data_IF_440151240894
#
_entry.id   IF_440151240894
#
_cell.length_a   1.000
_cell.length_b   1.000
_cell.length_c   1.000
_cell.angle_alpha   90.00
_cell.angle_beta   90.00
_cell.angle_gamma   90.00
#
_symmetry.space_group_name_H-M   'P 1'
#
loop_
_entity.id
_entity.type
_entity.pdbx_description
1 polymer ?
#
# COMPACT_ATOMS: atom_id res chain seq x y z
N UNK A 1 -1.81 -34.65 -22.98
CA UNK A 1 -2.01 -34.61 -21.65
C UNK A 1 -2.89 -34.11 -20.97
N UNK A 2 -3.15 -33.92 -19.60
CA UNK A 2 -4.24 -33.27 -19.06
C UNK A 2 -3.63 -31.34 -19.01
N UNK A 3 -4.45 -30.71 -18.94
CA UNK A 3 -4.23 -29.36 -18.86
C UNK A 3 -4.03 -29.61 -17.13
N UNK A 4 -3.12 -28.47 -16.80
CA UNK A 4 -2.49 -28.10 -15.39
C UNK A 4 -2.88 -26.59 -14.89
N UNK A 5 -2.98 -26.15 -13.75
CA UNK A 5 -3.38 -24.48 -12.96
C UNK A 5 -2.16 -24.38 -12.46
N UNK A 6 -1.21 -23.72 -12.65
CA UNK A 6 0.23 -23.15 -11.88
C UNK A 6 -0.27 -21.86 -11.25
N UNK A 7 0.64 -22.29 -10.15
CA UNK A 7 1.61 -20.41 -9.47
C UNK A 7 2.38 -21.11 -9.21
N UNK A 8 3.27 -19.73 -9.77
CA UNK A 8 4.28 -19.52 -9.78
C UNK A 8 5.44 -18.04 -9.07
N UNK A 9 5.59 -17.98 -7.91
CA UNK A 9 6.02 -16.72 -7.58
C UNK A 9 7.16 -16.49 -7.54
N UNK A 10 7.46 -15.35 -8.50
CA UNK A 10 9.03 -14.65 -8.66
C UNK A 10 9.43 -14.06 -7.40
N UNK A 11 8.72 -13.77 -6.72
CA UNK A 11 8.88 -12.90 -5.60
C UNK A 11 7.88 -12.91 -4.75
N UNK A 12 8.46 -11.83 -3.12
CA UNK A 12 6.85 -12.01 -2.72
C UNK A 12 6.97 -13.08 -1.89
N UNK A 13 7.37 -14.64 -1.73
CA UNK A 13 7.72 -15.39 -1.71
C UNK A 13 8.62 -16.08 -0.33
N UNK A 14 9.04 -16.33 0.72
CA UNK A 14 9.85 -16.25 1.44
C UNK A 14 10.55 -14.66 1.83
N UNK A 15 10.08 -13.55 1.56
CA UNK A 15 9.94 -12.33 1.29
C UNK A 15 8.94 -11.46 1.98
N UNK A 16 9.20 -10.25 2.33
CA UNK A 16 8.30 -9.19 2.41
C UNK A 16 8.67 -8.14 1.30
N UNK A 17 7.49 -7.68 0.44
CA UNK A 17 7.73 -6.81 -0.60
C UNK A 17 7.88 -7.67 -2.19
N UNK A 18 8.34 -6.90 -3.42
CA UNK A 18 8.73 -7.37 -4.35
C UNK A 18 8.09 -8.40 -5.13
N UNK A 19 6.62 -8.04 -5.04
CA UNK A 19 5.43 -9.06 -4.74
C UNK A 19 5.61 -9.57 -6.70
N UNK A 20 5.68 -10.59 -7.18
CA UNK A 20 5.41 -10.81 -8.64
C UNK A 20 5.43 -12.30 -8.67
N UNK A 21 3.79 -12.76 -8.97
CA UNK A 21 3.30 -13.86 -8.93
C UNK A 21 2.57 -14.02 -10.18
N UNK A 22 2.71 -15.49 -11.02
CA UNK A 22 2.57 -15.59 -11.88
C UNK A 22 1.56 -17.28 -12.05
N UNK A 23 0.09 -17.36 -12.90
CA UNK A 23 -0.78 -17.98 -12.86
C UNK A 23 -0.48 -18.60 -14.83
N UNK A 24 -0.31 -20.03 -14.59
CA UNK A 24 -0.29 -20.56 -15.86
C UNK A 24 -1.58 -21.39 -15.92
N UNK A 25 -1.93 -21.24 -17.20
CA UNK A 25 -3.28 -22.70 -17.27
C UNK A 25 -2.91 -23.19 -18.83
N UNK A 26 -2.33 -24.48 -19.05
CA UNK A 26 -2.83 -25.22 -20.26
C UNK A 26 -1.71 -26.90 -20.33
N UNK A 27 -1.44 -26.98 -21.27
CA UNK A 27 -0.83 -28.15 -21.51
C UNK A 27 0.61 -28.02 -20.77
N UNK A 28 1.48 -29.05 -20.31
CA UNK A 28 2.73 -28.59 -19.91
C UNK A 28 3.60 -28.20 -21.09
N UNK A 29 4.34 -27.45 -21.65
CA UNK A 29 5.55 -26.69 -22.30
C UNK A 29 4.27 -25.32 -23.26
N UNK A 30 3.05 -25.20 -22.66
CA UNK A 30 2.13 -24.57 -23.55
C UNK A 30 1.44 -23.97 -23.03
N UNK A 31 1.95 -23.83 -21.54
CA UNK A 31 0.80 -22.68 -20.93
C UNK A 31 0.42 -21.42 -21.32
N UNK A 32 -0.34 -20.55 -20.98
CA UNK A 32 -0.81 -19.59 -21.08
C UNK A 32 -0.78 -18.41 -19.71
N UNK A 33 -0.13 -17.63 -19.21
CA UNK A 33 0.25 -16.89 -18.32
C UNK A 33 -0.82 -15.48 -18.07
N UNK A 34 -0.82 -15.46 -16.66
CA UNK A 34 -0.85 -13.85 -16.36
C UNK A 34 0.14 -13.95 -15.29
N UNK A 35 0.48 -12.04 -15.05
CA UNK A 35 0.62 -11.71 -13.95
C UNK A 35 0.31 -11.02 -12.87
N UNK A 36 0.07 -11.12 -11.92
CA UNK A 36 -0.45 -10.42 -10.76
C UNK A 36 1.07 -10.05 -9.70
N UNK A 37 0.57 -8.37 -9.98
CA UNK A 37 1.75 -7.80 -9.78
C UNK A 37 3.45 -7.14 -10.31
N UNK A 38 3.66 -6.39 -9.71
CA UNK A 38 5.25 -6.30 -10.25
C UNK A 38 6.02 -5.20 -9.64
N UNK A 39 6.00 -5.58 -7.89
CA UNK A 39 6.39 -5.14 -7.58
C UNK A 39 8.33 -5.02 -7.13
N UNK A 40 8.67 -4.11 -6.05
CA UNK A 40 9.86 -4.08 -6.03
C UNK A 40 9.78 -3.89 -4.40
N UNK A 41 11.49 -4.09 -3.71
CA UNK A 41 11.60 -4.07 -2.31
C UNK A 41 12.92 -3.06 -2.32
N UNK A 42 13.42 -2.50 -1.04
CA UNK A 42 14.57 -1.21 -0.64
C UNK A 42 15.41 -2.29 -0.48
N UNK A 43 16.45 -2.01 -0.75
CA UNK A 43 18.14 -2.61 -0.07
C UNK A 43 17.72 -1.91 0.99
N UNK A 44 18.60 -2.62 1.86
CA UNK A 44 18.92 -2.10 3.51
C UNK A 44 20.43 -2.23 3.58
N UNK A 45 20.89 -1.83 4.82
CA UNK A 45 22.33 -1.53 5.38
C UNK A 45 23.39 -2.82 4.87
N UNK A 46 22.86 -4.14 4.77
CA UNK A 46 23.91 -5.04 4.23
C UNK A 46 23.97 -5.02 2.20
N UNK A 47 23.61 -4.28 1.65
CA UNK A 47 23.76 -4.13 0.00
C UNK A 47 24.18 -2.86 0.07
N UNK A 48 25.32 -2.38 0.50
CA UNK A 48 25.67 -0.78 -0.13
C UNK A 48 26.02 -0.15 -1.73
N UNK A 49 25.25 0.49 -2.08
CA UNK A 49 25.27 1.12 -3.54
C UNK A 49 23.68 0.31 -4.26
N UNK A 50 22.93 -0.46 -4.00
CA UNK A 50 21.53 -0.82 -4.29
C UNK A 50 20.40 0.16 -3.47
N UNK A 51 19.76 0.58 -4.48
CA UNK A 51 18.70 1.38 -3.35
C UNK A 51 17.18 0.56 -4.27
N UNK A 52 17.15 -0.47 -4.86
CA UNK A 52 16.05 -0.65 -5.35
C UNK A 52 16.28 -2.67 -6.14
N UNK A 53 15.53 -3.28 -5.52
CA UNK A 53 15.35 -4.40 -5.95
C UNK A 53 14.53 -4.98 -6.44
N UNK A 54 14.38 -5.98 -7.31
CA UNK A 54 13.06 -6.39 -7.91
C UNK A 54 13.35 -7.50 -8.66
N UNK A 55 11.96 -8.80 -8.62
CA UNK A 55 12.49 -10.37 -9.02
C UNK A 55 12.90 -10.26 -10.74
N UNK A 56 13.63 -11.59 -10.86
CA UNK A 56 14.01 -11.73 -11.67
C UNK A 56 13.05 -12.21 -12.36
N UNK A 57 13.09 -11.36 -13.67
CA UNK A 57 11.52 -11.94 -14.41
C UNK A 57 12.13 -12.84 -15.97
N UNK A 58 13.36 -13.61 -15.71
CA UNK A 58 13.70 -14.27 -16.87
C UNK A 58 13.16 -15.57 -17.00
N UNK A 59 12.34 -16.62 -16.04
CA UNK A 59 11.81 -17.06 -16.87
C UNK A 59 10.24 -16.63 -17.53
N UNK A 60 9.68 -15.70 -16.76
CA UNK A 60 8.53 -15.25 -18.05
C UNK A 60 8.99 -14.36 -19.56
N UNK A 61 10.28 -14.17 -19.45
CA UNK A 61 10.64 -13.15 -21.04
C UNK A 61 10.65 -14.26 -21.59
N UNK A 62 11.39 -15.42 -21.45
CA UNK A 62 11.69 -16.45 -22.28
C UNK A 62 10.54 -17.12 -22.85
N UNK A 63 9.05 -16.57 -22.31
CA UNK A 63 7.76 -16.95 -22.62
C UNK A 63 6.74 -16.04 -22.68
N UNK A 64 7.05 -14.53 -22.50
CA UNK A 64 6.18 -12.98 -23.25
C UNK A 64 5.14 -13.35 -24.11
N UNK A 65 5.48 -14.53 -25.37
CA UNK A 65 4.49 -14.18 -25.77
C UNK A 65 3.19 -15.14 -25.52
N UNK A 66 3.54 -15.87 -24.40
CA UNK A 66 2.21 -16.51 -23.94
C UNK A 66 1.43 -15.89 -22.95
N UNK A 67 2.28 -14.37 -22.27
CA UNK A 67 1.62 -13.93 -21.38
C UNK A 67 0.81 -12.69 -21.72
N UNK A 68 -0.79 -13.27 -20.92
CA UNK A 68 -1.91 -12.23 -21.70
C UNK A 68 -1.74 -10.89 -21.47
N UNK A 69 -1.69 -10.85 -20.15
CA UNK A 69 -1.61 -9.39 -19.14
C UNK A 69 -0.90 -9.95 -18.05
N UNK A 70 -0.40 -8.32 -17.38
CA UNK A 70 -0.42 -7.78 -15.99
C UNK A 70 -1.27 -7.68 -15.44
N UNK A 71 -1.75 -7.97 -14.00
CA UNK A 71 -3.06 -7.52 -13.47
C UNK A 71 -2.43 -6.82 -11.71
N UNK A 72 -2.90 -5.66 -11.66
CA UNK A 72 -2.04 -5.12 -10.18
C UNK A 72 -3.93 -4.95 -9.48
N UNK A 73 -3.46 -5.38 -7.81
CA UNK A 73 -3.94 -5.51 -6.90
C UNK A 73 -4.68 -4.42 -6.27
N UNK A 74 -3.23 -3.73 -5.89
CA UNK A 74 -2.98 -2.00 -5.59
C UNK A 74 -1.87 -1.48 -6.03
N UNK A 75 -1.97 -0.16 -5.75
CA UNK A 75 -0.96 0.95 -5.75
C UNK A 75 0.45 0.78 -4.97
N UNK A 76 0.41 -0.21 -4.27
CA UNK A 76 2.10 0.42 -3.10
C UNK A 76 3.22 0.00 -3.82
N UNK A 77 4.42 0.13 -3.74
CA UNK A 77 6.01 0.32 -4.25
C UNK A 77 5.82 -1.36 -4.33
N UNK A 78 5.82 -2.19 -3.24
CA UNK A 78 5.92 -3.48 -3.69
C UNK A 78 4.69 -4.63 -4.10
N UNK A 79 4.30 -3.64 -5.11
CA UNK A 79 3.23 -4.59 -6.21
C UNK A 79 3.46 -3.85 -7.43
N UNK A 80 3.94 -2.24 -7.59
CA UNK A 80 3.79 -1.98 -8.47
C UNK A 80 5.12 -1.36 -9.35
N UNK A 81 5.71 -1.41 -8.23
CA UNK A 81 7.18 -0.23 -8.19
C UNK A 81 8.21 -0.97 -9.47
N UNK A 82 8.14 -2.16 -10.04
CA UNK A 82 9.24 -2.55 -10.76
C UNK A 82 8.36 -2.25 -12.30
N UNK A 83 7.19 -1.61 -12.67
CA UNK A 83 6.74 -1.88 -13.70
C UNK A 83 6.71 -1.34 -14.83
N UNK A 84 7.50 0.33 -14.38
CA UNK A 84 8.23 0.75 -15.41
C UNK A 84 9.37 0.24 -15.88
N UNK A 85 10.44 -0.41 -15.19
CA UNK A 85 11.58 -1.08 -15.26
C UNK A 85 11.77 -2.27 -16.36
N UNK A 86 10.35 -3.21 -15.77
CA UNK A 86 10.41 -4.74 -16.35
C UNK A 86 9.45 -4.89 -17.45
N UNK A 87 8.26 -3.90 -17.52
CA UNK A 87 7.50 -4.04 -18.89
C UNK A 87 7.58 -3.39 -20.03
N UNK A 88 8.57 -2.97 -20.22
CA UNK A 88 8.89 -2.53 -21.73
C UNK A 88 10.14 -3.75 -22.41
N UNK A 89 10.03 -4.81 -21.97
CA UNK A 89 10.54 -6.05 -22.64
C UNK A 89 9.40 -6.82 -22.20
N UNK A 90 8.38 -6.81 -21.67
CA UNK A 90 7.05 -7.84 -21.71
C UNK A 90 6.64 -7.41 -22.84
N UNK A 91 5.49 -6.18 -22.75
CA UNK A 91 5.23 -5.69 -23.83
C UNK A 91 3.66 -5.99 -23.66
N UNK A 92 3.31 -6.68 -22.84
CA UNK A 92 1.58 -6.93 -22.60
C UNK A 92 1.06 -5.68 -22.33
N UNK A 93 -0.41 -6.63 -21.80
CA UNK A 93 -1.49 -5.55 -21.28
C UNK A 93 -1.58 -5.21 -20.04
N UNK A 94 -1.95 -4.36 -19.54
CA UNK A 94 -1.76 -3.69 -17.92
C UNK A 94 -3.14 -3.42 -17.52
N UNK A 95 -4.02 -4.17 -16.70
CA UNK A 95 -4.93 -4.49 -15.56
C UNK A 95 -5.03 -3.89 -14.57
N UNK A 96 -5.48 -2.81 -14.25
CA UNK A 96 -5.59 -1.68 -13.12
C UNK A 96 -6.64 -0.77 -12.75
N UNK A 97 -7.13 -0.93 -11.42
CA UNK A 97 -8.59 0.03 -10.79
C UNK A 97 -8.16 1.50 -11.19
N UNK A 98 -8.81 2.68 -11.51
CA UNK A 98 -8.76 4.36 -11.51
C UNK A 98 -7.37 4.81 -11.02
N UNK A 99 -7.22 4.64 -9.33
CA UNK A 99 -5.82 4.61 -8.69
C UNK A 99 -4.97 4.51 -8.66
N UNK A 100 -4.69 3.16 -8.83
CA UNK A 100 -3.60 2.63 -9.64
C UNK A 100 -3.28 3.05 -10.45
N UNK A 101 -3.90 2.92 -11.64
CA UNK A 101 -3.70 3.09 -12.94
C UNK A 101 -3.10 4.98 -13.33
N UNK A 102 -3.57 5.64 -12.09
CA UNK A 102 -2.88 7.03 -12.34
C UNK A 102 -2.17 6.88 -11.92
N UNK A 103 -1.23 6.38 -10.86
CA UNK A 103 0.20 6.47 -10.35
C UNK A 103 0.99 5.81 -11.47
N UNK A 104 0.52 4.94 -11.71
CA UNK A 104 1.75 3.50 -12.98
C UNK A 104 1.65 4.49 -14.16
N UNK A 105 0.57 5.31 -14.63
CA UNK A 105 1.01 6.79 -15.51
C UNK A 105 2.23 7.52 -15.29
N UNK A 106 2.14 7.89 -14.05
CA UNK A 106 2.99 8.87 -13.66
C UNK A 106 4.61 8.22 -13.57
N UNK A 107 4.69 6.50 -13.07
CA UNK A 107 6.07 6.23 -13.29
C UNK A 107 6.11 5.99 -14.65
N UNK A 108 5.69 5.65 -15.88
CA UNK A 108 5.86 5.58 -16.88
C UNK A 108 6.17 7.03 -17.61
N UNK A 109 5.62 7.97 -17.31
CA UNK A 109 6.23 9.94 -17.74
C UNK A 109 7.37 9.84 -17.23
N UNK A 110 7.38 9.53 -15.95
CA UNK A 110 8.90 9.45 -15.63
C UNK A 110 9.84 8.97 -16.40
N UNK A 111 9.65 7.72 -17.01
CA UNK A 111 10.48 7.17 -17.72
C UNK A 111 10.35 7.59 -19.25
N UNK A 112 9.49 8.49 -19.85
CA UNK A 112 9.22 8.80 -20.82
C UNK A 112 8.32 7.57 -22.20
N UNK A 113 8.07 6.98 -21.05
CA UNK A 113 6.88 5.75 -21.85
C UNK A 113 5.96 5.72 -22.01
N UNK A 114 5.11 5.50 -23.65
CA UNK A 114 3.95 5.61 -23.30
C UNK A 114 3.31 4.25 -23.13
N UNK A 115 2.09 4.38 -22.28
CA UNK A 115 1.59 3.14 -22.45
C UNK A 115 0.08 3.20 -22.60
N UNK A 116 -0.65 4.15 -23.09
CA UNK A 116 -2.02 4.71 -23.08
C UNK A 116 -2.61 3.12 -24.14
N UNK A 117 -1.70 2.98 -24.85
CA UNK A 117 -2.79 1.76 -25.62
C UNK A 117 -2.73 0.25 -24.84
N UNK A 118 -1.75 0.67 -24.07
CA UNK A 118 -1.78 -0.92 -23.53
C UNK A 118 -2.48 -1.03 -21.86
N UNK A 119 -2.78 0.41 -20.99
CA UNK A 119 -3.27 -0.07 -19.75
C UNK A 119 -4.63 0.03 -20.16
N UNK A 120 -5.07 -0.82 -19.46
CA UNK A 120 -6.79 -1.22 -19.15
C UNK A 120 -7.27 -0.88 -17.93
N UNK A 121 -7.83 0.56 -18.11
CA UNK A 121 -8.83 0.92 -17.01
C UNK A 121 -10.26 -0.22 -16.47
N UNK A 122 -9.76 -1.21 -15.06
CA UNK A 122 -11.13 -2.08 -14.72
C UNK A 122 -11.74 -1.23 -13.70
N UNK A 123 -13.29 -1.08 -13.37
CA UNK A 123 -13.72 -0.63 -12.54
C UNK A 123 -14.10 -1.26 -11.05
N UNK A 124 -13.86 -0.87 -10.34
CA UNK A 124 -14.28 -1.73 -8.74
C UNK A 124 -15.20 -2.71 -9.20
N UNK A 125 -14.66 -4.02 -8.81
CA UNK A 125 -15.31 -5.07 -8.97
C UNK A 125 -15.45 -5.47 -10.23
N UNK A 126 -15.19 -5.19 -11.10
CA UNK A 126 -14.94 -5.13 -12.35
C UNK A 126 -13.99 -6.94 -12.74
N UNK A 127 -14.45 -7.29 -14.20
CA UNK A 127 -14.23 -8.19 -14.10
C UNK A 127 -13.29 -8.09 -15.79
N UNK A 128 -12.22 -9.20 -15.85
CA UNK A 128 -11.43 -9.18 -17.19
C UNK A 128 -11.22 -10.71 -17.94
N UNK A 129 -11.35 -10.38 -19.30
CA UNK A 129 -11.62 -12.08 -19.58
C UNK A 129 -9.91 -12.25 -20.50
N UNK A 130 -9.02 -13.11 -20.13
CA UNK A 130 -8.28 -13.18 -20.88
C UNK A 130 -7.86 -14.89 -21.38
N UNK A 131 -8.95 -15.11 -21.85
CA UNK A 131 -8.79 -17.14 -22.12
C UNK A 131 -7.25 -17.53 -21.74
N UNK A 132 -7.22 -18.70 -21.17
CA UNK A 132 -8.58 -19.36 -20.72
C UNK A 132 -8.54 -18.56 -19.18
N UNK A 133 -8.16 -17.45 -18.83
CA UNK A 133 -8.55 -16.93 -17.40
C UNK A 133 -9.69 -15.72 -17.44
N UNK A 134 -10.66 -15.84 -16.12
CA UNK A 134 -11.61 -15.02 -16.19
C UNK A 134 -11.12 -14.51 -14.61
N UNK A 135 -10.94 -13.21 -14.60
CA UNK A 135 -10.05 -12.48 -13.48
C UNK A 135 -11.54 -11.81 -12.72
N UNK A 136 -11.53 -11.64 -11.27
CA UNK A 136 -12.77 -10.50 -11.30
C UNK A 136 -11.96 -10.13 -9.97
N UNK A 137 -12.27 -8.47 -9.83
CA UNK A 137 -11.37 -7.74 -8.63
C UNK A 137 -12.68 -7.78 -7.64
N UNK A 138 -12.17 -7.92 -6.65
CA UNK A 138 -12.94 -8.11 -5.21
C UNK A 138 -12.13 -6.69 -4.32
N UNK A 139 -13.20 -5.92 -4.10
CA UNK A 139 -13.19 -5.05 -3.47
C UNK A 139 -12.50 -5.11 -2.04
N UNK A 140 -11.69 -5.32 -1.17
CA UNK A 140 -10.99 -5.23 0.30
C UNK A 140 -10.41 -3.52 0.65
N UNK A 141 -9.96 -3.88 1.95
CA UNK A 141 -9.69 -2.94 2.64
C UNK A 141 -7.93 -2.92 2.88
N UNK A 142 -7.54 -1.93 2.66
CA UNK A 142 -6.08 -2.19 3.26
C UNK A 142 -5.40 -0.45 3.43
N UNK A 143 -4.29 -0.50 3.50
CA UNK A 143 -3.50 0.78 3.98
C UNK A 143 -3.30 1.79 2.84
N UNK A 144 -4.11 1.49 1.69
CA UNK A 144 -4.57 2.40 0.28
C UNK A 144 -5.82 2.21 -0.29
N UNK A 145 -5.87 3.20 -1.27
CA UNK A 145 -6.80 3.24 -1.78
C UNK A 145 -7.10 1.74 -2.89
N UNK A 146 -7.99 1.69 -3.15
CA UNK A 146 -9.01 1.00 -3.80
C UNK A 146 -7.80 -0.45 -4.44
N UNK A 147 -7.39 -1.31 -2.77
CA UNK A 147 -7.14 -2.69 -2.86
C UNK A 147 -8.14 -3.57 -3.28
N UNK A 148 -7.79 -4.49 -3.66
CA UNK A 148 -8.41 -5.75 -4.41
C UNK A 148 -7.76 -7.13 -3.95
N UNK A 149 -8.81 -7.95 -3.78
CA UNK A 149 -8.51 -9.22 -4.14
C UNK A 149 -8.82 -9.68 -5.68
N UNK A 150 -8.65 -10.98 -6.30
CA UNK A 150 -8.68 -11.38 -7.22
C UNK A 150 -9.01 -12.80 -7.57
N UNK A 151 -10.39 -12.80 -7.89
CA UNK A 151 -10.61 -14.25 -8.35
C UNK A 151 -10.20 -14.99 -9.49
N UNK A 152 -9.48 -15.77 -9.54
CA UNK A 152 -8.87 -16.37 -11.10
C UNK A 152 -9.67 -17.45 -11.05
N UNK A 153 -9.97 -17.13 -11.99
CA UNK A 153 -11.27 -18.69 -12.84
C UNK A 153 -10.50 -19.24 -13.83
N UNK A 154 -10.09 -20.45 -13.89
CA UNK A 154 -10.40 -21.16 -15.69
C UNK A 154 -10.40 -22.88 -15.07
N UNK A 155 -10.98 -23.50 -16.15
CA UNK A 155 -11.45 -24.72 -16.89
C UNK A 155 -11.15 -25.45 -15.55
N UNK A 156 -9.84 -25.33 -15.14
CA UNK A 156 -9.66 -26.36 -13.53
C UNK A 156 -10.19 -26.13 -12.28
N UNK A 157 -10.34 -25.14 -12.36
CA UNK A 157 -11.44 -24.22 -11.10
C UNK A 157 -11.46 -22.99 -10.73
N UNK A 158 -11.41 -22.53 -9.63
CA UNK A 158 -11.43 -21.29 -9.32
C UNK A 158 -9.94 -20.65 -7.97
N UNK A 159 -8.81 -19.94 -7.99
CA UNK A 159 -8.07 -19.59 -7.18
C UNK A 159 -8.65 -18.02 -6.73
N UNK A 160 -8.08 -18.21 -5.59
CA UNK A 160 -8.31 -16.65 -5.01
C UNK A 160 -6.97 -16.23 -4.66
N UNK A 161 -6.54 -14.61 -5.42
CA UNK A 161 -5.21 -14.03 -4.71
C UNK A 161 -5.70 -13.01 -3.80
N UNK A 162 -5.58 -12.77 -2.37
CA UNK A 162 -5.78 -11.94 -1.98
C UNK A 162 -5.67 -10.48 -1.91
N UNK A 163 -4.35 -10.62 -2.77
CA UNK A 163 -3.54 -9.27 -2.78
C UNK A 163 -3.05 -8.99 -0.94
N UNK A 164 -2.55 -7.54 -0.71
CA UNK A 164 -2.85 -7.12 0.59
C UNK A 164 -4.28 -6.80 0.93
N UNK A 165 -4.37 -7.03 2.11
CA UNK A 165 -5.83 -6.49 3.10
C UNK A 165 -5.68 -6.71 4.65
N UNK A 166 -6.87 -6.15 4.79
CA UNK A 166 -7.07 -6.23 6.39
C UNK A 166 -8.65 -6.57 6.44
N UNK A 167 -9.73 -6.47 7.74
CA UNK A 167 -10.65 -6.15 7.94
C UNK A 167 -11.22 -5.17 8.52
N UNK A 168 -11.56 -4.06 8.17
CA UNK A 168 -11.59 -2.76 8.23
C UNK A 168 -13.50 -2.54 8.73
N UNK A 169 -13.88 -2.32 9.98
CA UNK A 169 -15.50 -2.65 10.30
C UNK A 169 -15.82 -1.26 9.79
N UNK A 170 -14.93 0.00 9.89
CA UNK A 170 -15.18 0.97 9.40
C UNK A 170 -14.34 1.94 8.65
N UNK A 171 -14.09 1.62 7.36
CA UNK A 171 -12.82 2.44 6.75
C UNK A 171 -13.90 3.82 6.10
N UNK A 172 -12.71 4.71 6.48
CA UNK A 172 -13.06 6.01 6.39
C UNK A 172 -12.90 6.30 4.93
N UNK A 173 -12.22 5.87 3.98
CA UNK A 173 -12.03 6.08 3.03
C UNK A 173 -12.51 4.72 1.74
N UNK A 174 -13.27 4.92 0.89
CA UNK A 174 -12.94 3.21 -0.36
C UNK A 174 -14.42 2.80 0.26
N UNK A 175 -14.65 1.24 -0.49
CA UNK A 175 -15.47 0.55 0.11
C UNK A 175 -14.96 -0.32 1.64
N UNK A 176 -16.21 -1.14 2.03
CA UNK A 176 -16.21 -1.99 2.83
C UNK A 176 -15.78 -3.55 2.06
N UNK A 177 -14.80 -4.25 3.21
CA UNK A 177 -14.53 -5.64 2.31
C UNK A 177 -15.94 -5.94 1.82
N UNK A 178 -15.60 -6.80 0.96
CA UNK A 178 -17.18 -7.74 0.40
C UNK A 178 -17.02 -8.85 0.86
N UNK A 179 -17.39 -9.15 1.90
CA UNK A 179 -17.43 -10.02 2.93
C UNK A 179 -18.60 -11.57 2.14
N UNK A 180 -19.75 -10.95 1.31
CA UNK A 180 -20.78 -11.52 0.93
C UNK A 180 -20.46 -12.31 -0.38
N UNK A 181 -19.47 -11.68 -1.24
CA UNK A 181 -18.95 -11.56 -2.08
C UNK A 181 -18.21 -13.17 -1.70
N UNK A 182 -17.11 -12.84 -1.30
CA UNK A 182 -16.03 -13.82 -0.83
C UNK A 182 -16.69 -15.25 -0.12
N UNK A 183 -17.93 -15.13 0.28
CA UNK A 183 -18.47 -16.45 0.56
C UNK A 183 -19.29 -16.97 -0.54
N UNK A 184 -19.63 -16.40 -1.43
CA UNK A 184 -20.81 -16.23 -2.44
C UNK A 184 -19.22 -17.72 -3.22
N UNK A 185 -18.19 -16.75 -3.33
CA UNK A 185 -16.87 -17.60 -4.43
C UNK A 185 -16.40 -18.60 -3.38
N UNK A 186 -16.41 -18.75 -2.19
CA UNK A 186 -16.49 -20.10 -1.51
C UNK A 186 -17.49 -21.13 -1.14
N UNK A 187 -18.46 -20.89 -1.58
CA UNK A 187 -19.89 -21.90 -1.65
C UNK A 187 -19.73 -22.26 -3.20
N UNK A 188 -19.01 -21.35 -3.95
CA UNK A 188 -19.01 -22.25 -5.52
C UNK A 188 -17.51 -23.50 -5.77
N UNK A 189 -16.76 -23.09 -4.26
CA UNK A 189 -15.55 -24.50 -4.35
C UNK A 189 -14.11 -23.22 -4.76
N UNK A 190 -13.22 -23.16 -4.06
CA UNK A 190 -11.79 -22.62 -4.28
C UNK A 190 -11.03 -23.69 -3.93
N UNK A 191 -10.14 -23.72 -5.43
CA UNK A 191 -9.01 -24.85 -5.41
C UNK A 191 -7.59 -24.25 -4.14
N UNK A 192 -7.56 -23.11 -3.95
CA UNK A 192 -6.46 -22.90 -4.03
C UNK A 192 -6.57 -20.95 -3.07
N UNK A 193 -6.12 -20.63 -1.89
CA UNK A 193 -6.19 -19.49 -2.02
C UNK A 193 -4.74 -19.03 -1.73
N UNK A 194 -4.31 -18.09 -2.26
CA UNK A 194 -2.82 -17.20 -2.07
C UNK A 194 -2.97 -15.79 -1.33
N UNK A 195 -2.33 -16.15 -0.14
CA UNK A 195 -2.78 -15.16 1.47
C UNK A 195 -1.54 -14.42 1.71
N UNK A 196 -1.96 -13.02 1.90
CA UNK A 196 -1.09 -11.90 2.75
C UNK A 196 -1.27 -13.14 4.08
N UNK A 197 0.55 -13.00 4.67
CA UNK A 197 0.88 -13.84 5.78
C UNK A 197 1.78 -12.93 6.44
N UNK A 198 2.00 -11.56 6.01
CA UNK A 198 2.71 -10.61 6.77
C UNK A 198 2.44 -10.26 8.31
N UNK A 199 1.34 -10.05 8.54
CA UNK A 199 1.13 -10.14 10.40
C UNK A 199 0.31 -11.43 10.76
N UNK A 200 1.01 -12.48 10.16
CA UNK A 200 0.31 -13.90 11.07
C UNK A 200 0.83 -14.43 12.90
N UNK A 201 1.57 -13.56 13.00
CA UNK A 201 2.20 -13.90 14.44
C UNK A 201 1.00 -12.83 15.15
N UNK A 202 0.19 -11.85 14.49
CA UNK A 202 -0.15 -10.90 15.77
C UNK A 202 -1.67 -11.20 16.12
N UNK A 203 -2.11 -11.34 17.29
CA UNK A 203 -2.76 -12.07 17.88
C UNK A 203 -4.08 -10.46 17.55
N UNK A 204 -5.25 -10.77 17.87
CA UNK A 204 -6.63 -10.43 17.51
C UNK A 204 -6.69 -10.11 15.86
N UNK A 205 -7.41 -8.86 15.92
CA UNK A 205 -7.47 -7.77 14.66
C UNK A 205 -6.89 -6.78 14.36
N UNK A 206 -6.70 -6.04 13.26
CA UNK A 206 -6.36 -5.24 12.71
C UNK A 206 -6.26 -3.88 12.88
N UNK A 207 -7.25 -3.63 13.24
CA UNK A 207 -8.41 -2.56 13.89
C UNK A 207 -8.84 -1.41 12.92
N UNK A 208 -9.07 -0.41 13.10
CA UNK A 208 -10.25 0.76 12.50
C UNK A 208 -9.53 1.53 12.13
N UNK A 209 -9.43 2.47 11.08
CA UNK A 209 -8.73 4.02 10.49
C UNK A 209 -9.57 4.88 11.55
N UNK A 210 -11.35 4.42 11.36
CA UNK A 210 -11.95 5.24 12.53
C UNK A 210 -11.44 5.59 13.96
N UNK A 211 -10.96 4.42 14.61
CA UNK A 211 -10.54 4.55 15.96
C UNK A 211 -9.32 5.65 15.91
N UNK A 212 -8.58 5.35 14.83
CA UNK A 212 -7.08 5.64 15.08
C UNK A 212 -7.71 7.59 14.55
N UNK A 213 -8.60 7.71 13.66
CA UNK A 213 -9.22 9.50 14.03
C UNK A 213 -9.67 9.66 14.89
N UNK A 214 -10.32 9.22 15.74
CA UNK A 214 -10.92 9.31 17.06
C UNK A 214 -9.79 9.66 18.18
N UNK A 215 -8.95 8.61 18.30
CA UNK A 215 -8.02 9.39 19.38
C UNK A 215 -6.64 10.52 18.63
N UNK A 216 -6.78 10.19 17.47
CA UNK A 216 -5.75 11.36 16.60
C UNK A 216 -6.50 12.93 17.11
N UNK A 217 -7.65 13.11 16.84
CA UNK A 217 -8.38 14.17 17.37
C UNK A 217 -8.50 14.58 18.87
N UNK A 218 -8.27 13.60 19.71
CA UNK A 218 -7.86 13.70 21.19
C UNK A 218 -6.79 14.34 21.64
N UNK A 219 -5.99 13.87 20.65
CA UNK A 219 -4.28 14.14 21.15
C UNK A 219 -4.10 15.41 20.23
N UNK A 220 -4.90 15.69 19.01
CA UNK A 220 -4.49 17.31 18.57
C UNK A 220 -5.26 18.20 19.29
N UNK A 221 -6.74 18.06 19.98
CA UNK A 221 -7.25 19.05 20.37
C UNK A 221 -6.67 19.32 22.00
N UNK A 222 -5.74 18.62 22.09
CA UNK A 222 -5.20 19.11 23.75
C UNK A 222 -3.63 19.32 23.46
N UNK A 223 -3.26 19.27 22.13
CA UNK A 223 -1.57 20.81 21.67
C UNK A 223 -2.13 21.39 21.32
N UNK A 224 -0.67 22.66 21.88
CA UNK A 224 -1.51 24.09 21.86
C UNK A 224 -0.47 25.34 20.97
N UNK A 225 0.46 24.29 20.41
CA UNK A 225 0.94 24.52 19.09
C UNK A 225 1.30 23.82 17.89
N UNK A 226 2.54 24.14 17.16
CA UNK A 226 2.67 23.56 15.95
C UNK A 226 2.44 21.70 15.98
N UNK A 227 1.61 21.37 15.23
CA UNK A 227 1.60 19.56 14.63
C UNK A 227 2.33 19.05 13.82
N UNK A 228 3.59 18.32 13.71
CA UNK A 228 3.39 18.05 12.49
C UNK A 228 3.51 16.13 12.17
N UNK A 229 2.46 16.02 11.70
CA UNK A 229 1.87 14.38 11.22
C UNK A 229 2.93 13.81 10.38
N UNK A 230 3.26 12.82 10.14
CA UNK A 230 4.48 11.71 9.79
C UNK A 230 4.03 10.76 9.44
N UNK A 231 3.57 10.07 8.00
CA UNK A 231 2.85 8.83 7.85
C UNK A 231 3.19 8.45 6.26
N UNK A 232 3.36 6.93 6.16
CA UNK A 232 3.32 6.70 4.64
C UNK A 232 2.23 7.76 3.83
N UNK A 233 2.80 8.38 2.96
CA UNK A 233 2.37 8.61 2.01
C UNK A 233 0.83 8.14 0.83
N UNK A 234 1.19 7.17 1.20
CA UNK A 234 -0.07 5.83 -0.05
C UNK A 234 -1.48 6.10 1.18
N UNK A 235 -1.41 5.82 2.50
CA UNK A 235 -2.44 5.72 3.37
C UNK A 235 -3.46 6.96 3.16
N UNK A 236 -3.93 7.05 2.42
CA UNK A 236 -4.64 8.29 2.26
C UNK A 236 -6.54 8.04 3.09
N UNK A 237 -6.46 7.04 3.53
CA UNK A 237 -7.31 7.36 5.03
C UNK A 237 -6.58 7.87 6.46
N UNK A 238 -5.12 7.88 6.53
CA UNK A 238 -4.20 8.35 7.35
C UNK A 238 -4.50 9.99 6.87
N UNK A 239 -4.20 10.49 5.75
CA UNK A 239 -4.21 11.63 5.22
C UNK A 239 -5.34 12.61 5.30
N UNK A 240 -6.28 11.63 4.98
CA UNK A 240 -7.92 11.86 5.27
C UNK A 240 -8.42 12.69 6.51
N UNK A 241 -7.58 11.53 7.80
CA UNK A 241 -7.69 11.77 9.51
C UNK A 241 -7.16 12.94 9.76
N UNK A 242 -5.99 13.29 9.10
CA UNK A 242 -5.05 14.61 8.98
C UNK A 242 -5.59 16.00 8.63
N UNK A 243 -6.42 15.75 7.57
CA UNK A 243 -7.24 16.79 7.37
C UNK A 243 -8.59 17.26 8.16
N UNK A 244 -9.32 16.18 8.61
CA UNK A 244 -9.96 16.02 9.31
C UNK A 244 -10.13 16.48 11.00
N UNK A 245 -8.52 16.11 11.12
CA UNK A 245 -8.59 16.62 12.82
C UNK A 245 -7.80 17.86 12.54
N UNK A 246 -7.08 18.24 11.28
CA UNK A 246 -6.46 19.70 11.38
C UNK A 246 -8.37 20.59 11.33
N UNK A 247 -9.19 20.46 10.67
CA UNK A 247 -10.49 21.52 10.82
C UNK A 247 -11.10 21.30 11.74
N UNK A 248 -11.55 20.13 12.45
CA UNK A 248 -11.96 19.89 13.62
C UNK A 248 -11.05 20.76 14.94
N UNK A 249 -10.16 21.22 14.71
CA UNK A 249 -8.85 21.51 15.84
C UNK A 249 -8.87 23.34 15.48
N UNK A 250 -9.62 23.59 14.41
CA UNK A 250 -9.26 25.05 13.69
C UNK A 250 -7.90 25.26 13.37
N UNK A 251 -7.73 24.63 12.53
CA UNK A 251 -6.07 24.57 11.86
C UNK A 251 -6.16 24.46 10.61
N UNK A 252 -5.55 25.36 9.81
CA UNK A 252 -4.74 24.79 8.47
C UNK A 252 -4.13 23.93 8.32
N UNK A 253 -3.92 22.98 7.56
CA UNK A 253 -2.75 22.02 6.62
C UNK A 253 -2.18 22.17 5.84
N UNK A 254 -0.75 21.89 5.60
CA UNK A 254 0.05 21.64 4.79
C UNK A 254 0.17 20.58 4.21
N UNK A 255 0.62 20.10 3.38
CA UNK A 255 1.47 18.80 2.63
C UNK A 255 2.73 19.27 2.72
N UNK A 256 3.92 18.16 2.62
CA UNK A 256 5.44 18.50 3.01
C UNK A 256 6.00 17.18 2.15
N UNK A 257 6.71 17.23 0.78
CA UNK A 257 6.94 15.89 0.53
C UNK A 257 6.28 15.58 -1.20
N UNK A 258 7.10 15.19 -1.89
CA UNK A 258 6.50 15.00 -3.22
C UNK A 258 5.72 13.45 -3.48
N UNK A 259 5.86 12.40 -2.79
CA UNK A 259 5.30 11.77 -2.83
C UNK A 259 3.96 11.99 -2.08
N UNK A 260 4.06 13.00 -1.20
CA UNK A 260 2.56 13.40 -0.63
C UNK A 260 1.59 13.91 -1.28
N UNK A 261 2.08 14.90 -1.99
CA UNK A 261 1.67 15.99 -2.83
C UNK A 261 0.95 15.01 -3.94
N UNK A 262 1.88 14.08 -4.73
CA UNK A 262 1.89 12.87 -5.91
C UNK A 262 0.25 12.40 -5.33
N UNK A 263 0.49 11.42 -4.13
CA UNK A 263 -1.10 10.34 -3.61
C UNK A 263 -1.76 11.21 -3.29
N UNK A 264 -2.16 13.03 -2.81
CA UNK A 264 -3.43 13.34 -2.51
C UNK A 264 -3.94 14.00 -4.44
N UNK A 265 -2.76 14.12 -5.01
CA UNK A 265 -3.53 14.90 -6.30
C UNK A 265 -4.03 13.49 -7.47
N UNK A 266 -3.93 12.58 -7.00
CA UNK A 266 -4.05 11.01 -7.79
C UNK A 266 -5.46 10.76 -7.15
N UNK A 267 -5.50 11.21 -5.49
CA UNK A 267 -6.47 10.54 -4.60
C UNK A 267 -7.97 11.70 -5.02
N UNK A 268 -7.57 12.93 -5.48
CA UNK A 268 -8.48 13.85 -5.89
C UNK A 268 -8.90 13.85 -7.15
N UNK A 269 -8.36 13.02 -8.26
CA UNK A 269 -8.57 13.10 -9.47
C UNK A 269 -9.31 11.68 -9.31
N UNK A 270 -9.41 10.99 -8.75
CA UNK A 270 -10.09 9.99 -8.68
C UNK A 270 -11.61 9.76 -7.91
N UNK A 271 -11.30 11.33 -7.25
CA UNK A 271 -12.84 11.26 -6.64
C UNK A 271 -12.90 11.32 -5.06
N UNK A 272 -11.58 10.93 -4.73
CA UNK A 272 -11.78 10.72 -3.40
C UNK A 272 -11.34 12.10 -2.58
N UNK A 273 -11.61 12.21 -1.23
CA UNK A 273 -10.62 13.77 -0.70
C UNK A 273 -11.34 15.09 -0.94
N UNK A 274 -12.91 14.90 -1.94
CA UNK A 274 -13.38 16.27 -1.89
C UNK A 274 -14.01 16.91 -0.88
N UNK A 275 -14.31 16.23 -0.15
CA UNK A 275 -14.77 17.23 1.25
C UNK A 275 -13.86 17.73 2.38
N UNK A 276 -12.45 17.38 1.65
CA UNK A 276 -11.49 18.00 2.93
C UNK A 276 -11.57 18.99 2.85
N UNK A 277 -11.17 20.08 3.91
CA UNK A 277 -10.35 21.52 3.56
C UNK A 277 -9.07 21.41 2.73
N UNK A 278 -8.93 22.41 1.72
CA UNK A 278 -7.97 22.61 0.63
C UNK A 278 -6.47 22.65 1.67
N UNK A 279 -5.45 22.00 1.44
CA UNK A 279 -4.12 22.56 1.90
C UNK A 279 -3.04 23.45 1.46
N UNK A 280 -2.95 24.31 2.02
CA UNK A 280 -1.85 25.36 2.21
C UNK A 280 -0.37 24.62 1.11
N UNK A 281 -0.19 25.97 0.71
CA UNK A 281 1.52 25.34 -0.06
C UNK A 281 2.39 25.64 0.94
N UNK A 282 3.22 25.06 1.06
CA UNK A 282 4.38 24.67 2.65
C UNK A 282 5.08 26.98 2.60
N UNK A 283 4.90 26.96 1.56
CA UNK A 283 5.79 28.80 1.64
C UNK A 283 4.66 29.44 2.20
N UNK A 284 3.10 29.73 2.53
CA UNK A 284 2.40 30.35 2.34
C UNK A 284 2.17 29.90 4.71
N UNK A 285 2.43 28.27 4.71
CA UNK A 285 1.82 27.88 5.44
C UNK A 285 3.38 28.28 6.80
N UNK A 286 4.41 28.81 6.43
CA UNK A 286 5.59 28.91 7.54
C UNK A 286 4.63 30.70 8.10
N UNK A 287 4.03 31.65 7.32
CA UNK A 287 3.29 32.88 7.85
C UNK A 287 2.58 32.57 8.54
N UNK A 288 2.13 31.24 9.13
CA UNK A 288 0.79 31.01 9.80
C UNK A 288 1.01 31.02 11.54
N UNK A 289 0.68 31.30 12.14
CA UNK A 289 1.03 31.03 13.68
C UNK A 289 1.20 29.57 14.01
N UNK A 290 1.92 29.06 14.76
CA UNK A 290 2.58 28.02 15.60
C UNK A 290 1.30 27.18 15.79
N UNK A 291 0.59 27.87 16.84
CA UNK A 291 -0.89 27.26 17.18
C UNK A 291 -2.27 26.88 15.99
N UNK A 292 -1.65 27.21 14.75
CA UNK A 292 -2.92 27.08 14.10
C UNK A 292 -2.39 26.05 12.39
N UNK A 293 -1.37 26.04 12.69
CA UNK A 293 -0.99 25.02 11.51
C UNK A 293 -0.46 23.56 11.84
N UNK A 294 -0.73 22.68 11.09
CA UNK A 294 -0.30 21.27 10.69
C UNK A 294 0.23 21.05 9.67
N UNK A 295 1.27 20.11 9.59
CA UNK A 295 1.99 19.91 8.59
C UNK A 295 1.94 17.90 8.37
N UNK A 296 1.11 17.48 7.31
CA UNK A 296 1.73 16.35 6.60
C UNK A 296 2.90 16.27 5.92
N UNK A 297 3.24 14.92 6.49
CA UNK A 297 4.89 14.96 5.91
C UNK A 297 5.53 13.23 5.91
N UNK A 298 6.19 13.41 4.83
CA UNK A 298 7.05 12.51 4.28
C UNK A 298 8.06 12.28 5.47
N UNK A 299 8.61 10.80 5.71
CA UNK A 299 9.54 10.55 6.52
C UNK A 299 9.64 9.93 7.98
N UNK A 300 8.69 9.09 7.67
CA UNK A 300 7.73 8.15 9.14
C UNK A 300 9.25 6.91 9.43
N UNK A 301 9.48 6.70 8.36
CA UNK A 301 10.91 5.74 8.91
C UNK A 301 12.70 6.13 8.49
N UNK A 302 12.48 7.30 8.84
CA UNK A 302 13.62 8.02 9.21
C UNK A 302 13.92 7.87 7.48
N UNK A 303 13.43 7.87 6.62
CA UNK A 303 14.37 7.98 4.98
C UNK A 303 15.05 9.53 4.96
N UNK A 304 16.45 9.28 4.93
CA UNK A 304 17.61 10.26 4.07
C UNK A 304 16.92 11.64 3.85
N UNK A 305 16.09 11.68 2.99
CA UNK A 305 15.36 12.61 1.58
C UNK A 305 14.34 12.72 2.25
N UNK A 306 13.51 11.88 2.99
CA UNK A 306 11.94 12.22 3.77
C UNK A 306 12.34 13.75 4.66
N UNK A 307 11.27 14.25 4.31
CA UNK A 307 10.94 15.71 4.58
C UNK A 307 10.63 15.59 6.10
N UNK A 308 10.44 14.43 7.01
CA UNK A 308 10.51 14.98 8.64
C UNK A 308 12.21 14.48 8.90
N UNK A 309 13.15 13.65 7.80
CA UNK A 309 14.78 13.84 7.94
C UNK A 309 15.06 15.42 7.85
N UNK A 310 14.40 16.41 7.12
CA UNK A 310 15.39 17.31 6.73
C UNK A 310 15.01 18.49 7.95
N UNK A 311 13.50 18.58 8.20
CA UNK A 311 12.77 19.09 8.89
C UNK A 311 13.37 19.05 10.53
N UNK A 312 13.78 18.20 10.64
CA UNK A 312 14.54 17.91 12.08
C UNK A 312 16.10 18.28 11.98
N UNK A 313 16.93 18.39 10.92
CA UNK A 313 18.00 19.09 10.81
C UNK A 313 17.93 20.16 10.23
N UNK A 314 16.92 21.02 10.39
CA UNK A 314 16.69 22.35 9.69
C UNK A 314 17.35 22.55 8.76
N UNK A 315 16.96 21.66 7.70
CA UNK A 315 17.65 21.47 6.13
C UNK A 315 16.74 22.12 5.61
N UNK A 316 15.05 22.13 6.23
CA UNK A 316 13.73 22.04 5.28
C UNK A 316 13.63 23.63 4.66
N UNK A 317 13.70 23.74 3.87
CA UNK A 317 13.36 25.70 2.75
C UNK A 317 12.37 26.01 3.49
N UNK A 318 11.33 26.11 4.24
CA UNK A 318 9.80 26.10 4.25
C UNK A 318 9.07 25.93 5.29
N UNK A 319 9.55 24.76 6.18
CA UNK A 319 8.93 24.26 7.25
C UNK A 319 10.34 24.15 8.74
N UNK A 320 9.88 24.81 9.51
CA UNK A 320 10.73 25.17 10.94
C UNK A 320 10.25 24.38 11.79
N UNK A 321 10.47 23.51 12.96
CA UNK A 321 10.19 23.18 13.77
C UNK A 321 11.10 23.73 15.51
N UNK A 322 10.21 24.04 15.96
CA UNK A 322 10.85 24.81 17.59
C UNK A 322 10.15 24.51 18.40
N UNK A 323 11.07 24.36 19.55
CA UNK A 323 10.85 23.42 20.93
C UNK A 323 9.20 23.78 21.20
N UNK A 324 8.87 23.23 21.86
CA UNK A 324 7.51 22.80 22.78
C UNK A 324 6.33 22.20 21.35
N UNK A 325 7.08 22.13 19.90
CA UNK A 325 6.25 21.94 19.00
C UNK A 325 6.21 20.35 19.09
N UNK A 326 4.63 19.60 18.25
CA UNK A 326 4.15 18.23 18.13
C UNK A 326 5.01 17.56 17.30
N UNK A 327 5.42 16.43 17.46
CA UNK A 327 5.75 15.51 16.16
C UNK A 327 4.93 14.02 16.16
N UNK A 328 4.14 13.80 15.47
CA UNK A 328 3.43 12.58 15.42
C UNK A 328 3.91 11.73 14.76
N UNK A 329 4.39 10.50 14.96
CA UNK A 329 4.56 9.25 13.86
C UNK A 329 3.96 8.83 13.46
N UNK A 330 2.76 8.51 12.94
CA UNK A 330 1.76 8.13 12.40
C UNK A 330 1.50 6.80 11.59
N UNK A 331 2.37 5.83 12.30
CA UNK A 331 3.26 4.92 11.11
C UNK A 331 3.68 3.77 12.18
N UNK A 332 3.92 2.49 11.48
CA UNK A 332 4.61 1.50 12.33
C UNK A 332 5.86 1.65 12.04
N UNK A 333 6.77 1.09 12.89
CA UNK A 333 8.07 1.11 12.47
C UNK A 333 8.53 -0.01 12.16
N UNK A 334 9.06 -0.13 10.17
CA UNK A 334 9.32 -1.10 9.23
C UNK A 334 10.70 -1.83 10.20
N UNK A 335 10.48 -3.41 10.62
CA UNK A 335 11.63 -3.97 10.84
C UNK A 335 12.99 -3.21 9.61
N UNK A 336 13.80 -2.98 10.20
CA UNK A 336 15.05 -3.11 10.08
C UNK A 336 15.33 -1.29 9.97
N UNK A 337 14.52 -0.50 10.06
CA UNK A 337 14.26 1.16 10.12
C UNK A 337 14.56 1.80 11.88
N UNK A 338 14.74 0.61 13.18
CA UNK A 338 14.35 1.04 14.60
C UNK A 338 15.63 1.91 14.61
N UNK A 339 16.90 1.77 14.18
CA UNK A 339 18.02 2.36 14.18
C UNK A 339 18.44 4.02 14.11
N UNK A 340 17.59 4.08 12.84
CA UNK A 340 17.64 5.36 11.73
C UNK A 340 15.94 5.82 13.03
N UNK A 341 14.87 5.27 12.85
CA UNK A 341 14.04 6.01 13.38
C UNK A 341 14.72 6.71 14.87
N UNK A 342 14.84 6.04 15.84
CA UNK A 342 15.33 6.40 17.22
C UNK A 342 16.46 7.59 17.43
N UNK A 343 17.26 7.61 16.70
CA UNK A 343 17.66 8.68 16.12
C UNK A 343 17.30 10.23 16.02
N UNK A 344 16.20 9.78 14.88
CA UNK A 344 15.52 10.97 14.45
C UNK A 344 14.65 11.70 15.50
N UNK A 345 14.11 10.56 16.92
CA UNK A 345 13.36 10.60 17.72
C UNK A 345 14.28 11.32 19.00
N UNK A 346 14.95 10.43 18.84
CA UNK A 346 16.36 11.28 20.12
C UNK A 346 16.57 12.54 19.82
N UNK A 347 17.19 13.30 18.39
CA UNK A 347 17.10 14.41 17.91
C UNK A 347 16.32 15.50 18.47
N UNK A 348 15.06 15.30 18.24
CA UNK A 348 13.99 15.67 18.34
C UNK A 348 13.48 15.60 19.68
N UNK A 349 13.51 15.08 20.51
CA UNK A 349 13.47 15.29 22.24
C UNK A 349 15.11 15.86 22.92
N UNK A 350 15.67 16.00 22.27
CA UNK A 350 17.20 16.85 22.77
C UNK A 350 16.62 17.94 22.16
N UNK A 351 16.18 18.40 21.25
CA UNK A 351 15.78 20.05 20.71
C UNK A 351 14.63 20.31 21.85
N UNK A 352 13.75 19.53 22.10
CA UNK A 352 12.67 20.10 22.90
C UNK A 352 11.20 20.00 22.45
N UNK A 353 11.21 18.86 21.64
CA UNK A 353 10.03 18.82 20.69
C UNK A 353 9.70 17.50 21.42
N UNK A 354 8.24 17.84 21.32
CA UNK A 354 6.91 16.22 21.71
C UNK A 354 7.32 15.21 21.03
N UNK A 355 7.73 14.59 21.26
CA UNK A 355 7.46 13.08 19.94
C UNK A 355 6.37 11.99 20.45
N UNK A 356 5.49 11.86 19.89
CA UNK A 356 4.15 10.57 19.97
C UNK A 356 4.40 9.63 18.96
N UNK A 357 4.49 8.46 19.18
CA UNK A 357 4.72 7.46 18.29
C UNK A 357 3.57 6.20 18.93
N UNK A 358 3.57 4.94 17.89
CA UNK A 358 2.67 4.08 18.91
C UNK A 358 2.96 3.15 19.94
N UNK A 359 4.39 3.64 20.59
CA UNK A 359 4.46 2.90 21.53
C UNK A 359 4.15 4.12 23.00
N UNK A 360 3.49 4.96 22.67
CA UNK A 360 2.67 6.10 23.77
C UNK A 360 1.40 5.94 23.25
N UNK A 361 0.82 6.31 22.01
CA UNK A 361 -0.30 6.63 21.68
C UNK A 361 -1.33 5.66 20.49
N UNK A 362 -2.38 5.17 20.83
CA UNK A 362 -3.17 4.35 19.94
C UNK A 362 -2.98 5.45 18.77
N UNK A 363 -1.94 5.73 17.64
CA UNK A 363 -2.21 6.12 15.94
C UNK A 363 -2.04 5.85 15.26
N UNK A 364 -1.81 4.22 15.01
CA UNK A 364 -1.36 3.05 14.03
C UNK A 364 -2.43 2.05 13.70
N UNK A 365 -2.68 2.11 13.14
CA UNK A 365 -3.12 0.34 12.76
C UNK A 365 -2.37 -0.17 11.42
N UNK A 366 -2.28 -1.36 11.64
CA UNK A 366 -1.77 -2.47 10.00
C UNK A 366 -2.96 -1.84 9.44
N UNK A 367 -2.05 -2.38 7.83
CA UNK A 367 -2.59 -2.25 6.80
C UNK A 367 -3.08 -3.85 6.60
N UNK A 368 -2.41 -4.68 6.93
CA UNK A 368 -2.40 -6.42 7.07
C UNK A 368 -3.30 -7.24 8.09
N UNK A 369 -3.43 -8.47 7.62
CA UNK A 369 -4.68 -8.73 8.20
C UNK A 369 -4.06 -9.61 9.68
N UNK A 370 -4.73 -9.24 11.07
CA UNK A 370 -4.41 -10.11 11.64
C UNK A 370 -5.04 -11.21 12.30
N UNK A 371 -4.74 -12.57 12.88
CA UNK A 371 -4.98 -14.16 13.29
C UNK A 371 -6.35 -13.96 13.16
N UNK A 372 -7.27 -13.09 13.91
CA UNK A 372 -8.71 -13.07 13.55
C UNK A 372 -9.35 -12.41 12.01
N UNK A 373 -8.48 -11.49 11.39
CA UNK A 373 -8.79 -11.29 10.30
C UNK A 373 -8.86 -11.95 9.34
N UNK A 374 -7.32 -13.12 9.21
CA UNK A 374 -7.24 -14.65 8.57
C UNK A 374 -8.04 -15.00 8.62
N UNK A 375 -8.89 -16.12 10.00
CA UNK A 375 -9.89 -16.61 10.24
C UNK A 375 -11.41 -16.54 9.35
N UNK A 376 -11.51 -14.92 9.63
CA UNK A 376 -12.22 -15.00 8.57
C UNK A 376 -12.66 -15.12 7.45
N UNK A 377 -11.15 -14.60 6.18
CA UNK A 377 -11.39 -14.77 4.99
C UNK A 377 -11.27 -16.36 4.76
N UNK A 378 -10.49 -17.53 5.34
CA UNK A 378 -10.73 -18.73 5.40
C UNK A 378 -12.03 -19.59 5.76
N UNK A 379 -12.78 -18.87 6.49
CA UNK A 379 -13.84 -18.95 7.01
C UNK A 379 -14.85 -18.73 5.86
N UNK A 380 -14.77 -17.65 5.05
CA UNK A 380 -15.21 -17.38 3.81
C UNK A 380 -15.18 -17.94 2.80
N UNK A 381 -13.95 -17.90 2.59
CA UNK A 381 -13.92 -18.56 1.29
C UNK A 381 -13.46 -20.14 1.32
N UNK A 382 -12.94 -20.67 2.28
CA UNK A 382 -13.43 -22.31 2.56
C UNK A 382 -12.06 -22.74 1.47
N UNK A 383 -11.01 -22.48 1.44
CA UNK A 383 -10.12 -23.15 0.29
C UNK A 383 -9.69 -24.53 0.34
N UNK A 384 -10.02 -25.34 -0.92
CA UNK A 384 -8.92 -26.59 -0.27
C UNK A 384 -7.41 -26.58 -0.07
N UNK A 385 -6.65 -25.59 -0.43
CA UNK A 385 -5.36 -25.20 0.46
C UNK A 385 -5.16 -23.55 0.04
N UNK A 386 -4.19 -23.66 0.96
CA UNK A 386 -3.57 -22.04 1.61
C UNK A 386 -2.32 -22.34 0.91
N UNK A 387 -2.09 -20.94 0.21
CA UNK A 387 -0.20 -20.68 -0.33
C UNK A 387 -0.18 -19.70 0.11
N UNK A 388 0.69 -19.26 1.70
CA UNK A 388 0.99 -18.29 2.04
C UNK A 388 2.04 -17.47 1.11
N UNK A 389 1.94 -16.23 1.16
CA UNK A 389 2.38 -15.22 0.36
C UNK A 389 3.47 -13.89 1.27
N UNK A 390 3.83 -12.87 0.74
CA UNK A 390 4.19 -11.50 1.09
C UNK A 390 4.74 -12.01 2.63
N UNK A 391 5.50 -12.56 2.65
CA UNK A 391 6.22 -12.99 4.34
C UNK A 391 7.33 -13.82 4.10
N UNK A 392 7.86 -13.98 5.05
CA UNK A 392 9.19 -14.65 5.27
C UNK A 392 8.98 -16.53 5.82
N UNK A 393 9.88 -16.73 5.26
CA UNK A 393 9.54 -18.56 5.78
C UNK A 393 8.69 -18.60 6.69
N UNK A 394 9.32 -18.02 8.21
CA UNK A 394 8.85 -17.70 9.43
C UNK A 394 7.12 -17.41 9.35
N UNK A 395 6.95 -16.80 8.22
CA UNK A 395 5.29 -16.80 8.20
C UNK A 395 4.81 -17.84 7.67
N UNK A 396 5.36 -18.60 6.90
CA UNK A 396 4.90 -19.62 5.75
C UNK A 396 4.60 -21.23 6.85
N UNK A 397 5.17 -21.23 7.61
CA UNK A 397 4.95 -22.65 8.18
C UNK A 397 4.01 -22.65 9.42
#
# INVERSE_FOLDING_TARGET
MKDEFLFCPLGGSGEIGMNMNLFGYGQPGDHKWIMVDIGVTFADDTIPGIDLIYPDPGFIYERKENLLGIILTHAHEDHIGAIAHLWPKLGCKIYATPFTAVLIKEKFKEKHIDITKDLQIVELNGKVNLDPFEIEYITLTHSILEPNGLKIQTPAGVVLHTGDWKVDPNPLIGGEINSKRLKEIGDQGVLAMICDSTNVFSAGRSGSELDVRKNMLNIMSRLKKRIIITSFASNVARMETAFYCAEKTGRQISLVGRSMHRIYKAARQCGYLKNTIEPIDPREAKNISREKIVYLCTGSQGEPMGAMMRISNYTHPDVFIEKDDTVIFSSKIIPGNEKKLYKLHNQLVKDGIEVISEESEFIHVSGHPNREDLKDMYNWVKPKCVIPVHGEHRHMI
#
